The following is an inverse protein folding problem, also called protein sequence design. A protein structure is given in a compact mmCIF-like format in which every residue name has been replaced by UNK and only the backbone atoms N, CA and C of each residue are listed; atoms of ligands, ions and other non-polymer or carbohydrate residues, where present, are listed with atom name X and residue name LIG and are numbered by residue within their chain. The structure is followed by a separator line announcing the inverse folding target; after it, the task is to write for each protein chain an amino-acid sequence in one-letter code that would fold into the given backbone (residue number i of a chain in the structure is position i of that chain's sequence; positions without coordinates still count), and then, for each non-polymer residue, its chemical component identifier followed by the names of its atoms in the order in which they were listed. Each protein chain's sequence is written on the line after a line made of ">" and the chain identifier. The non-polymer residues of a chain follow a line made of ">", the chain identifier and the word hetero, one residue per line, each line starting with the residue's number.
data_IF_747186301290
#
_entry.id   IF_747186301290
#
_cell.length_a   1.000
_cell.length_b   1.000
_cell.length_c   1.000
_cell.angle_alpha   90.00
_cell.angle_beta   90.00
_cell.angle_gamma   90.00
#
_symmetry.space_group_name_H-M   'P 1'
#
loop_
_entity.id
_entity.type
_entity.pdbx_description
1 polymer ?
#
# COMPACT_ATOMS: atom_id res chain seq x y z
N UNK A 1 12.83 -18.81 33.62
CA UNK A 1 11.80 -18.70 33.30
C UNK A 1 12.49 -17.15 32.39
N UNK A 2 12.94 -17.80 31.37
CA UNK A 2 13.54 -16.66 30.80
C UNK A 2 12.38 -15.97 29.95
N UNK A 3 13.16 -14.70 30.31
CA UNK A 3 12.66 -13.49 29.52
C UNK A 3 11.56 -13.70 28.47
N UNK A 4 10.57 -13.00 28.21
CA UNK A 4 9.97 -13.25 26.71
C UNK A 4 10.62 -12.89 25.76
N UNK A 5 10.30 -13.45 24.38
CA UNK A 5 10.62 -13.55 22.86
C UNK A 5 10.48 -11.97 22.75
N UNK A 6 10.70 -10.94 23.23
CA UNK A 6 10.51 -9.41 22.83
C UNK A 6 10.74 -9.02 21.44
N UNK A 7 10.11 -8.87 20.73
CA UNK A 7 10.06 -8.10 19.45
C UNK A 7 10.68 -7.16 19.38
N UNK A 8 12.09 -7.01 18.80
CA UNK A 8 12.67 -5.98 18.29
C UNK A 8 12.52 -5.13 16.47
N UNK A 9 11.76 -4.62 16.52
CA UNK A 9 11.62 -4.45 15.07
C UNK A 9 11.99 -3.14 14.18
N UNK A 10 12.20 -3.02 12.93
CA UNK A 10 12.25 -2.04 12.62
C UNK A 10 11.67 -1.61 11.22
N UNK A 11 11.23 -0.86 10.97
CA UNK A 11 10.61 -0.42 9.38
C UNK A 11 11.77 -0.30 8.67
N UNK A 12 11.61 -0.78 6.92
CA UNK A 12 12.39 -0.56 5.99
C UNK A 12 11.71 0.09 4.90
N UNK A 13 10.82 1.14 4.83
CA UNK A 13 10.88 2.01 4.29
C UNK A 13 11.45 2.77 3.10
N UNK A 14 10.52 3.72 2.60
CA UNK A 14 10.91 4.42 0.70
C UNK A 14 10.66 5.83 1.40
N UNK A 15 9.92 6.30 2.27
CA UNK A 15 9.25 7.20 2.84
C UNK A 15 10.29 7.89 3.75
N UNK A 16 10.97 9.22 3.37
CA UNK A 16 11.22 9.85 4.26
C UNK A 16 13.15 9.37 4.97
N UNK A 17 13.34 7.80 3.88
CA UNK A 17 14.21 7.28 3.97
C UNK A 17 15.09 6.42 2.40
N UNK A 18 16.16 6.45 2.24
CA UNK A 18 17.01 6.57 1.08
C UNK A 18 17.31 5.20 0.91
N UNK A 19 17.13 4.60 1.99
CA UNK A 19 17.90 2.99 2.11
C UNK A 19 18.01 2.17 0.97
N UNK A 20 16.46 2.32 0.05
CA UNK A 20 16.59 0.93 -0.63
C UNK A 20 16.91 1.81 -1.98
N UNK A 21 17.73 2.84 -1.99
CA UNK A 21 18.53 3.82 -3.06
C UNK A 21 19.39 4.13 -3.31
N UNK A 22 20.37 3.39 -1.86
CA UNK A 22 21.84 3.71 -1.79
C UNK A 22 22.27 2.57 -1.95
N UNK A 23 23.27 2.52 -3.11
CA UNK A 23 24.55 1.23 -2.81
C UNK A 23 24.88 0.83 -1.78
N UNK A 24 24.47 -1.08 -1.36
CA UNK A 24 24.68 -1.60 0.11
C UNK A 24 23.87 -0.93 1.19
N UNK A 25 23.28 0.21 0.96
CA UNK A 25 22.24 0.79 2.10
C UNK A 25 21.42 -0.74 2.76
N UNK A 26 20.64 -1.11 1.99
CA UNK A 26 19.98 -2.32 2.91
C UNK A 26 21.17 -3.00 3.50
N UNK A 27 22.07 -3.64 3.38
CA UNK A 27 23.41 -4.68 3.91
C UNK A 27 23.46 -3.85 4.77
N UNK A 28 24.01 -2.61 4.86
CA UNK A 28 24.38 -2.11 6.24
C UNK A 28 23.34 -1.90 7.24
N UNK A 29 22.22 -1.44 6.92
CA UNK A 29 21.43 -1.49 7.75
C UNK A 29 20.97 -3.01 8.54
N UNK A 30 20.78 -3.91 8.14
CA UNK A 30 20.59 -5.17 8.39
C UNK A 30 21.84 -5.61 9.27
N UNK A 31 23.06 -5.37 8.63
CA UNK A 31 24.51 -5.21 9.71
C UNK A 31 24.33 -4.54 11.38
N UNK A 32 23.52 -3.24 10.79
CA UNK A 32 23.52 -2.57 12.14
C UNK A 32 22.67 -2.60 13.08
N UNK A 33 21.57 -3.76 12.34
CA UNK A 33 20.09 -3.80 13.22
C UNK A 33 20.40 -5.39 13.78
N UNK A 34 21.22 -6.21 13.23
CA UNK A 34 21.59 -7.17 13.66
C UNK A 34 22.82 -6.99 15.01
N UNK A 35 23.31 -6.24 14.78
CA UNK A 35 24.57 -5.78 15.98
C UNK A 35 24.13 -4.95 17.16
N UNK A 36 22.77 -4.64 16.81
CA UNK A 36 21.97 -3.80 17.90
C UNK A 36 21.10 -4.82 18.57
N UNK A 37 21.15 -6.36 18.32
CA UNK A 37 19.79 -7.25 18.67
C UNK A 37 18.85 -6.79 18.38
N UNK A 38 18.55 -6.22 17.11
CA UNK A 38 16.82 -6.22 16.97
C UNK A 38 17.19 -7.37 16.01
N UNK A 39 15.80 -8.03 16.18
CA UNK A 39 15.45 -9.37 15.84
C UNK A 39 14.12 -9.63 14.89
N UNK A 40 13.78 -8.38 13.95
CA UNK A 40 12.95 -8.19 12.84
C UNK A 40 12.71 -7.00 12.37
N UNK A 41 12.39 -7.15 10.72
CA UNK A 41 12.48 -6.48 10.00
C UNK A 41 11.28 -6.14 9.44
N UNK A 42 10.46 -5.30 8.57
CA UNK A 42 9.48 -4.83 8.26
C UNK A 42 9.35 -4.29 6.78
N UNK A 43 9.96 -4.91 5.66
CA UNK A 43 10.69 -4.13 4.23
C UNK A 43 9.28 -3.69 3.66
N UNK A 44 9.11 -2.38 3.22
CA UNK A 44 7.76 -1.76 2.35
C UNK A 44 7.84 -2.70 1.40
N UNK A 45 6.86 -3.73 0.54
CA UNK A 45 6.68 -4.29 -0.34
C UNK A 45 5.58 -3.53 -1.42
N UNK A 46 4.65 -3.06 -0.93
CA UNK A 46 3.26 -2.49 -1.17
C UNK A 46 3.38 -0.40 -0.80
N UNK A 47 3.79 0.31 -1.74
CA UNK A 47 3.33 1.70 -1.31
C UNK A 47 2.80 2.30 -2.45
N UNK A 48 1.67 3.37 -2.24
CA UNK A 48 1.37 4.24 -3.27
C UNK A 48 1.28 3.58 -4.45
N UNK A 49 0.41 2.98 -4.58
CA UNK A 49 -0.13 1.94 -5.82
C UNK A 49 1.01 1.34 -6.55
N UNK A 50 1.96 0.87 -5.80
CA UNK A 50 2.92 0.20 -6.25
C UNK A 50 3.66 -1.00 -5.34
N UNK A 51 4.63 -1.99 -6.49
CA UNK A 51 5.08 -2.77 -5.89
C UNK A 51 6.89 -2.49 -5.50
N UNK A 52 7.45 -2.97 -4.39
CA UNK A 52 8.73 -2.59 -4.22
C UNK A 52 9.91 -3.83 -4.37
N UNK A 53 8.97 -4.89 -5.28
CA UNK A 53 9.26 -6.10 -5.76
C UNK A 53 8.96 -6.76 -7.40
N UNK A 54 9.48 -7.04 -7.87
CA UNK A 54 8.72 -7.80 -9.24
C UNK A 54 7.34 -8.25 -9.22
N UNK A 55 6.57 -7.78 -9.85
CA UNK A 55 5.02 -8.55 -9.18
C UNK A 55 4.57 -8.70 -10.76
N UNK A 56 3.96 -9.78 -11.35
CA UNK A 56 3.06 -10.25 -12.03
C UNK A 56 1.53 -9.45 -11.95
N UNK A 57 1.41 -9.64 -11.05
CA UNK A 57 0.45 -9.18 -10.42
C UNK A 57 -0.21 -7.66 -10.66
N UNK A 58 0.49 -7.05 -10.25
CA UNK A 58 1.13 -5.33 -10.41
C UNK A 58 1.17 -5.26 -11.36
N UNK A 59 1.46 -5.22 -12.64
CA UNK A 59 1.79 -5.50 -13.89
C UNK A 59 0.47 -5.44 -14.76
N UNK A 60 -0.47 -6.77 -14.62
CA UNK A 60 -1.76 -6.51 -15.08
C UNK A 60 -2.54 -5.19 -14.55
N UNK A 61 -2.84 -4.70 -13.36
CA UNK A 61 -3.36 -3.92 -12.81
C UNK A 61 -2.87 -2.80 -13.12
N UNK A 62 -1.71 -2.39 -12.94
CA UNK A 62 -1.20 -1.28 -12.84
C UNK A 62 -0.15 -0.90 -13.95
N UNK A 63 -0.13 -2.31 -15.00
CA UNK A 63 0.74 -1.71 -16.02
C UNK A 63 2.35 -1.30 -15.84
N UNK A 64 2.59 -1.44 -14.63
CA UNK A 64 4.02 -1.25 -13.88
C UNK A 64 4.30 -3.04 -12.91
N UNK A 65 5.46 -3.05 -13.22
CA UNK A 65 5.83 -4.58 -12.67
C UNK A 65 6.96 -4.26 -11.54
N UNK A 66 7.57 -3.06 -11.30
CA UNK A 66 7.76 -2.53 -9.94
C UNK A 66 7.70 -1.71 -10.00
N UNK A 67 8.20 -0.66 -9.07
CA UNK A 67 9.27 0.78 -8.57
C UNK A 67 9.71 1.24 -9.71
N UNK A 68 9.69 2.63 -10.35
CA UNK A 68 10.45 2.41 -11.53
C UNK A 68 12.05 3.03 -10.95
N UNK A 69 11.91 3.98 -10.07
CA UNK A 69 13.41 4.01 -9.46
C UNK A 69 14.15 3.34 -8.75
N UNK A 70 13.34 2.48 -8.12
CA UNK A 70 13.77 1.31 -7.22
C UNK A 70 14.34 0.23 -8.63
N UNK A 71 13.58 -0.13 -9.41
CA UNK A 71 14.11 -0.58 -10.45
C UNK A 71 15.49 -0.50 -11.12
N UNK A 72 15.41 0.77 -11.43
CA UNK A 72 16.77 1.52 -12.26
C UNK A 72 18.32 1.47 -11.36
N UNK A 73 17.57 1.88 -9.95
CA UNK A 73 18.92 1.93 -8.91
C UNK A 73 19.73 0.91 -8.75
N UNK A 74 18.68 -0.61 -8.54
CA UNK A 74 19.35 -1.69 -8.17
C UNK A 74 19.63 -2.77 -9.73
N UNK A 75 19.38 -2.01 -11.02
CA UNK A 75 19.41 -2.40 -12.53
C UNK A 75 18.72 -3.88 -12.50
N UNK A 76 16.98 -3.82 -11.99
CA UNK A 76 16.42 -4.78 -12.19
C UNK A 76 16.07 -6.07 -11.06
N UNK A 77 17.19 -6.01 -9.99
CA UNK A 77 17.03 -6.81 -8.88
C UNK A 77 16.40 -6.63 -8.36
N UNK A 78 15.90 -8.15 -7.51
CA UNK A 78 14.71 -8.35 -6.54
C UNK A 78 14.66 -7.61 -5.17
N UNK A 79 14.68 -6.58 -4.98
CA UNK A 79 15.02 -5.92 -3.62
C UNK A 79 14.67 -6.33 -2.19
N UNK A 80 13.17 -6.66 -2.46
CA UNK A 80 12.47 -7.68 -1.70
C UNK A 80 13.10 -9.19 -1.27
N UNK A 81 13.49 -9.87 -2.34
CA UNK A 81 14.26 -11.25 -1.70
C UNK A 81 15.51 -11.02 -1.66
N UNK A 82 16.34 -10.05 -1.91
CA UNK A 82 17.72 -9.58 -1.40
C UNK A 82 17.46 -9.33 -0.03
N UNK A 83 16.81 -8.45 0.83
CA UNK A 83 16.26 -8.24 2.23
C UNK A 83 16.06 -9.29 2.49
N UNK A 84 15.27 -10.09 2.33
CA UNK A 84 14.76 -11.68 3.09
C UNK A 84 16.18 -12.45 3.07
N UNK A 85 16.59 -12.73 1.36
CA UNK A 85 18.00 -13.42 2.20
C UNK A 85 18.83 -12.96 2.63
N UNK A 86 18.82 -11.69 2.68
CA UNK A 86 20.21 -11.08 3.75
C UNK A 86 19.68 -11.00 5.44
N UNK A 87 18.48 -10.81 5.66
CA UNK A 87 17.79 -10.82 6.91
C UNK A 87 18.08 -11.85 7.65
N UNK A 88 17.74 -13.49 7.25
CA UNK A 88 17.80 -14.43 7.46
C UNK A 88 19.59 -15.01 8.06
N UNK A 89 20.14 -14.92 7.11
CA UNK A 89 21.45 -14.54 7.44
C UNK A 89 22.13 -14.25 8.39
N UNK A 90 21.24 -13.13 9.27
CA UNK A 90 21.76 -12.30 10.48
C UNK A 90 20.75 -12.80 11.48
N UNK A 91 19.66 -13.94 11.63
CA UNK A 91 18.55 -14.19 12.38
C UNK A 91 17.37 -13.14 12.95
N UNK A 92 17.05 -12.40 11.48
CA UNK A 92 16.42 -11.30 11.34
C UNK A 92 15.32 -12.32 10.74
N UNK A 93 13.88 -12.01 11.79
CA UNK A 93 12.42 -12.16 10.69
C UNK A 93 12.19 -11.04 9.69
N UNK A 94 11.63 -11.18 8.59
CA UNK A 94 11.45 -10.53 7.66
C UNK A 94 10.03 -10.13 6.98
N UNK A 95 9.20 -9.64 7.41
CA UNK A 95 7.54 -9.33 7.36
C UNK A 95 7.62 -8.22 6.13
N UNK A 96 6.93 -8.66 5.47
CA UNK A 96 7.10 -7.68 4.58
C UNK A 96 5.82 -6.81 4.67
N UNK A 97 5.67 -5.58 5.02
CA UNK A 97 4.67 -4.34 5.06
C UNK A 97 4.00 -3.49 3.67
N UNK A 98 2.81 -3.15 3.85
CA UNK A 98 1.65 -2.98 2.77
C UNK A 98 1.65 -1.43 3.42
N UNK A 99 2.53 -0.65 3.59
CA UNK A 99 2.96 0.33 4.05
C UNK A 99 1.62 1.68 3.97
N UNK A 100 0.92 1.72 2.37
CA UNK A 100 0.05 2.28 2.01
C UNK A 100 -1.44 2.06 1.98
N UNK A 101 -1.66 0.37 2.67
CA UNK A 101 -2.94 0.35 2.76
C UNK A 101 -3.28 -0.03 1.64
N UNK A 102 -4.85 0.42 1.27
CA UNK A 102 -5.49 1.03 0.29
C UNK A 102 -5.72 2.07 0.17
N UNK A 103 -4.65 3.24 0.41
CA UNK A 103 -4.80 4.50 0.42
C UNK A 103 -3.34 4.71 -1.67
N UNK A 104 -3.69 5.26 -2.12
CA UNK A 104 -3.10 6.04 -3.30
C UNK A 104 -3.32 6.93 -3.79
N UNK A 105 -1.99 7.86 -4.30
CA UNK A 105 -1.81 8.89 -4.99
C UNK A 105 -2.80 8.85 -6.26
N UNK A 106 -3.76 10.41 -5.91
CA UNK A 106 -4.99 10.37 -7.36
C UNK A 106 -4.23 10.11 -9.12
N UNK A 107 -2.93 10.79 -8.97
CA UNK A 107 -1.97 10.53 -10.08
C UNK A 107 -1.14 9.21 -10.85
N UNK A 108 -1.16 7.70 -9.32
CA UNK A 108 -1.06 6.73 -9.66
C UNK A 108 -1.52 6.21 -10.42
N UNK A 109 -0.79 5.42 -11.50
CA UNK A 109 -1.07 4.15 -12.78
C UNK A 109 -2.17 3.47 -12.31
N UNK A 110 -2.58 2.96 -10.86
CA UNK A 110 -3.27 2.13 -10.21
C UNK A 110 -5.02 2.97 -10.27
N UNK A 111 -4.77 4.17 -9.72
CA UNK A 111 -6.07 5.46 -9.92
C UNK A 111 -6.38 5.74 -11.32
N UNK A 112 -5.42 5.91 -11.91
CA UNK A 112 -5.36 6.13 -13.54
C UNK A 112 -6.21 5.28 -14.20
N UNK A 113 -5.79 3.99 -14.02
CA UNK A 113 -6.50 2.95 -14.71
C UNK A 113 -7.47 2.03 -14.08
N UNK A 114 -7.70 2.11 -13.09
CA UNK A 114 -9.23 1.52 -12.16
C UNK A 114 -9.77 2.80 -11.32
N UNK A 115 -10.30 3.93 -11.66
CA UNK A 115 -11.04 5.21 -11.39
C UNK A 115 -12.17 4.20 -10.09
N UNK A 116 -13.11 3.40 -11.54
CA UNK A 116 -13.94 2.69 -10.47
C UNK A 116 -13.95 2.35 -9.36
N UNK A 117 -12.76 1.78 -8.69
CA UNK A 117 -12.37 1.44 -7.64
C UNK A 117 -12.51 2.36 -6.39
N UNK A 118 -12.02 3.55 -6.71
CA UNK A 118 -11.70 4.49 -5.54
C UNK A 118 -13.63 4.88 -5.04
N UNK A 119 -13.01 4.96 -3.76
CA UNK A 119 -14.19 5.37 -2.98
C UNK A 119 -14.20 6.89 -2.42
N UNK A 120 -15.85 7.01 -2.63
CA UNK A 120 -15.96 8.73 -2.33
C UNK A 120 -16.53 9.55 -0.71
N UNK A 121 -16.60 10.71 -0.79
CA UNK A 121 -17.01 10.99 0.41
C UNK A 121 -18.78 11.30 0.13
N UNK A 122 -19.83 11.19 1.27
CA UNK A 122 -20.96 11.47 0.98
C UNK A 122 -21.23 12.96 -0.12
N UNK A 123 -20.40 13.71 0.07
CA UNK A 123 -20.53 15.06 -0.56
C UNK A 123 -20.35 14.65 -2.02
N UNK A 124 -20.03 13.49 -1.98
CA UNK A 124 -19.67 13.43 -3.63
C UNK A 124 -21.28 12.80 -4.33
N UNK A 125 -21.62 13.35 -5.21
CA UNK A 125 -22.99 13.19 -6.08
C UNK A 125 -22.74 12.32 -7.17
N UNK A 126 -21.61 11.48 -7.29
CA UNK A 126 -21.49 10.51 -8.36
C UNK A 126 -21.97 9.37 -8.10
N UNK A 127 -23.19 9.06 -8.82
CA UNK A 127 -24.23 7.67 -8.91
C UNK A 127 -23.61 6.97 -9.93
N UNK A 128 -22.65 7.20 -10.40
CA UNK A 128 -21.20 6.48 -11.63
C UNK A 128 -20.54 6.27 -11.50
N UNK A 129 -19.55 5.54 -12.35
CA UNK A 129 -18.09 5.76 -12.24
C UNK A 129 -17.26 7.09 -12.33
N UNK A 130 -16.60 7.62 -11.16
CA UNK A 130 -15.80 8.65 -11.40
C UNK A 130 -14.73 9.25 -12.71
N UNK A 131 -15.16 10.13 -13.13
CA UNK A 131 -13.85 10.34 -14.15
C UNK A 131 -12.23 10.77 -13.08
N UNK A 132 -11.23 11.04 -13.80
CA UNK A 132 -10.37 11.75 -12.99
C UNK A 132 -10.88 13.18 -12.49
N UNK A 133 -11.24 13.61 -13.45
CA UNK A 133 -11.66 15.18 -12.48
C UNK A 133 -12.80 14.97 -11.84
N UNK A 134 -13.65 14.12 -12.02
CA UNK A 134 -14.45 13.84 -10.83
C UNK A 134 -14.11 13.36 -9.30
N UNK A 135 -12.93 12.53 -9.79
CA UNK A 135 -12.32 12.27 -8.26
C UNK A 135 -11.06 13.29 -7.91
N UNK A 136 -10.53 14.16 -8.40
CA UNK A 136 -10.02 15.76 -8.19
C UNK A 136 -10.97 16.38 -7.46
N UNK A 137 -12.39 16.68 -8.22
CA UNK A 137 -13.13 17.49 -7.74
C UNK A 137 -14.03 16.86 -6.12
N UNK A 138 -13.93 15.71 -5.89
CA UNK A 138 -14.75 14.78 -4.92
C UNK A 138 -13.49 14.52 -3.72
N UNK A 139 -12.20 14.70 -3.41
CA UNK A 139 -11.22 15.13 -2.75
C UNK A 139 -11.47 16.29 -1.84
N UNK A 140 -11.78 16.32 -0.32
CA UNK A 140 -11.38 17.04 -0.03
C UNK A 140 -9.93 17.74 0.28
N UNK A 141 -9.57 19.35 0.21
CA UNK A 141 -8.32 19.69 -0.10
C UNK A 141 -7.08 18.72 0.62
N UNK A 142 -7.40 18.23 2.08
CA UNK A 142 -7.06 18.00 3.27
C UNK A 142 -6.85 16.60 4.09
N UNK A 143 -7.64 15.68 2.78
CA UNK A 143 -7.80 14.48 3.63
C UNK A 143 -7.56 13.17 2.24
N UNK A 144 -6.60 12.18 3.33
CA UNK A 144 -6.56 12.51 4.77
C UNK A 144 -5.22 13.23 5.50
N UNK A 145 -5.19 13.12 6.25
CA UNK A 145 -3.89 14.35 6.80
C UNK A 145 -2.66 13.82 6.00
N UNK A 146 -1.93 14.66 5.00
CA UNK A 146 -1.17 13.77 4.72
C UNK A 146 0.19 14.36 5.50
N UNK A 147 1.17 13.66 5.69
CA UNK A 147 2.66 14.31 5.94
C UNK A 147 3.20 15.59 5.91
N UNK A 148 3.20 16.97 6.27
CA UNK A 148 3.28 17.54 5.86
C UNK A 148 3.63 18.29 4.57
N UNK A 149 4.97 17.83 4.40
CA UNK A 149 5.76 17.75 3.35
C UNK A 149 4.97 16.96 1.76
N UNK A 150 3.44 15.94 1.25
CA UNK A 150 2.62 15.62 0.71
C UNK A 150 1.86 16.90 0.36
N UNK A 151 1.49 17.23 1.78
CA UNK A 151 0.29 18.11 1.58
C UNK A 151 1.19 19.40 0.69
N UNK A 152 2.46 19.96 1.03
CA UNK A 152 3.10 20.75 0.34
C UNK A 152 3.00 20.45 -1.27
N UNK A 153 3.21 19.68 -1.65
CA UNK A 153 3.53 18.67 -2.81
C UNK A 153 2.19 18.74 -3.77
N UNK A 154 1.42 18.73 -2.83
CA UNK A 154 0.12 19.02 -3.40
C UNK A 154 -0.71 17.59 -3.81
N UNK A 155 -0.15 16.73 -3.35
CA UNK A 155 -0.11 14.95 -3.73
C UNK A 155 -2.00 14.34 -3.23
N UNK A 156 -2.58 14.87 -3.38
CA UNK A 156 -3.92 13.76 -3.21
C UNK A 156 -4.26 12.77 -3.03
N UNK A 157 -4.04 12.40 -2.00
CA UNK A 157 -4.18 10.46 -1.62
C UNK A 157 -5.52 10.06 -1.99
N UNK A 158 -6.29 9.18 -2.57
CA UNK A 158 -7.52 8.07 -2.44
C UNK A 158 -7.54 7.44 -2.42
N UNK A 159 -8.46 6.68 -1.62
CA UNK A 159 -8.79 5.24 -1.09
C UNK A 159 -9.86 4.40 -1.68
N UNK A 160 -9.13 2.84 -2.59
CA UNK A 160 -9.32 1.53 -2.87
C UNK A 160 -10.91 1.53 -1.85
N UNK A 161 -11.79 0.97 -2.44
CA UNK A 161 -12.76 0.39 -2.10
C UNK A 161 -12.53 -0.58 -1.77
N UNK A 162 -12.72 -1.24 -0.40
CA UNK A 162 -12.46 -2.67 -0.02
C UNK A 162 -13.94 -3.64 -0.10
N UNK A 163 -15.08 -2.75 -0.88
CA UNK A 163 -15.95 -3.67 -0.55
C UNK A 163 -15.65 -4.06 -2.40
N UNK A 164 -15.43 -3.55 -3.22
CA UNK A 164 -15.07 -3.99 -4.27
C UNK A 164 -14.99 -5.01 -4.89
N UNK A 165 -15.10 -6.12 -5.52
CA UNK A 165 -14.60 -6.79 -5.71
C UNK A 165 -13.65 -7.64 -6.30
N UNK A 166 -12.89 -6.53 -7.15
CA UNK A 166 -11.74 -6.39 -7.93
C UNK A 166 -10.62 -5.89 -7.13
N UNK A 167 -10.93 -4.95 -6.41
CA UNK A 167 -9.85 -4.53 -5.09
C UNK A 167 -9.15 -5.64 -4.63
N UNK A 168 -10.21 -6.53 -3.66
CA UNK A 168 -10.54 -7.73 -2.92
C UNK A 168 -9.38 -8.35 -3.27
N UNK A 169 -9.94 -9.09 -4.71
CA UNK A 169 -8.87 -10.13 -5.74
C UNK A 169 -7.82 -9.65 -5.79
N UNK A 170 -7.29 -7.90 -5.99
CA UNK A 170 -6.43 -7.37 -6.51
C UNK A 170 -5.17 -7.49 -4.89
N UNK A 171 -5.54 -7.45 -3.29
CA UNK A 171 -5.24 -7.03 -2.72
C UNK A 171 -4.76 -8.59 -2.73
N UNK A 172 -5.60 -9.52 -2.78
CA UNK A 172 -5.35 -11.27 -2.18
C UNK A 172 -4.58 -11.80 -3.18
N UNK A 173 -4.69 -11.33 -4.46
CA UNK A 173 -2.92 -11.72 -5.42
C UNK A 173 -1.74 -11.10 -4.81
N UNK A 174 -1.72 -10.27 -4.87
CA UNK A 174 -0.66 -9.03 -4.28
C UNK A 174 -0.29 -10.36 -2.74
N UNK A 175 -0.82 -10.85 -2.10
CA UNK A 175 -0.35 -11.28 -0.63
C UNK A 175 -0.31 -12.33 -1.32
N UNK A 176 -0.76 -13.30 -2.01
CA UNK A 176 -0.70 -15.10 -2.33
C UNK A 176 0.78 -15.07 -3.13
N UNK A 177 0.95 -14.24 -3.85
CA UNK A 177 2.08 -13.58 -4.97
C UNK A 177 3.54 -13.56 -4.05
N UNK A 178 3.21 -12.74 -2.71
CA UNK A 178 4.83 -12.82 -2.10
C UNK A 178 4.63 -14.04 -1.25
N UNK A 179 3.37 -14.49 -0.48
CA UNK A 179 3.46 -15.59 0.49
C UNK A 179 4.11 -17.07 -0.14
N UNK A 180 3.65 -16.96 -1.77
CA UNK A 180 4.39 -18.29 -2.53
C UNK A 180 5.76 -18.02 -3.28
N UNK A 181 6.50 -16.70 -3.50
CA UNK A 181 7.81 -16.30 -4.23
C UNK A 181 8.76 -16.21 -3.63
N UNK A 182 8.43 -16.12 -1.88
CA UNK A 182 9.36 -15.65 -0.91
C UNK A 182 8.74 -16.64 0.26
N UNK A 183 10.55 -16.90 0.69
CA UNK A 183 10.32 -17.17 2.44
C UNK A 183 10.15 -16.61 4.02
N UNK A 184 9.01 -15.69 3.61
CA UNK A 184 8.15 -14.51 4.52
C UNK A 184 7.92 -15.00 5.86
N UNK A 185 8.52 -14.19 6.84
CA UNK A 185 8.06 -14.54 8.03
C UNK A 185 6.76 -14.24 8.75
N UNK A 186 5.91 -13.26 7.88
CA UNK A 186 4.75 -12.95 7.83
C UNK A 186 4.68 -11.88 6.97
N UNK A 187 2.96 -11.05 7.24
CA UNK A 187 2.74 -9.79 6.04
C UNK A 187 2.20 -8.89 7.30
N UNK A 188 2.64 -7.85 7.11
CA UNK A 188 2.24 -6.62 7.98
C UNK A 188 1.46 -5.85 7.28
N UNK A 189 0.05 -5.68 7.85
CA UNK A 189 -0.53 -4.77 7.14
C UNK A 189 -0.89 -3.38 7.97
N UNK A 190 -0.79 -2.10 7.01
CA UNK A 190 -0.90 -0.72 7.18
C UNK A 190 -2.18 -0.15 7.73
N UNK A 191 -2.49 0.91 8.55
CA UNK A 191 -3.25 1.48 9.61
C UNK A 191 -4.24 2.08 8.49
N UNK A 192 -3.90 2.20 7.01
CA UNK A 192 -4.42 2.86 5.92
C UNK A 192 -5.25 1.57 4.85
N UNK A 193 -5.42 0.40 5.76
CA UNK A 193 -6.42 -0.50 5.72
C UNK A 193 -8.30 -0.28 5.85
N UNK A 194 -7.70 0.60 7.08
CA UNK A 194 -8.98 0.86 7.59
C UNK A 194 -9.65 2.39 7.09
N UNK A 195 -10.71 2.17 6.63
CA UNK A 195 -11.42 3.10 5.53
C UNK A 195 -12.07 4.33 6.31
N UNK A 196 -11.81 5.66 6.34
CA UNK A 196 -12.23 6.75 7.18
C UNK A 196 -13.69 6.66 6.53
N UNK A 197 -14.09 7.07 8.10
CA UNK A 197 -15.99 7.21 8.04
C UNK A 197 -16.59 8.44 7.04
N UNK A 198 -16.09 9.18 6.75
CA UNK A 198 -16.17 10.19 5.18
C UNK A 198 -16.61 8.84 3.95
N UNK A 199 -16.16 8.03 3.83
CA UNK A 199 -15.64 7.40 2.22
C UNK A 199 -17.25 6.13 2.87
N UNK A 200 -16.79 5.57 1.37
CA UNK A 200 -17.61 4.46 1.55
C UNK A 200 -19.02 4.69 0.57
N UNK A 201 -19.34 6.16 -0.12
CA UNK A 201 -20.26 6.88 -0.73
C UNK A 201 -20.19 6.99 -2.43
N UNK A 202 -19.23 6.07 -3.08
CA UNK A 202 -18.92 5.78 -4.02
C UNK A 202 -20.07 5.03 -4.78
N UNK A 203 -19.88 4.93 -6.05
CA UNK A 203 -21.35 4.49 -7.33
C UNK A 203 -21.61 2.51 -6.84
N UNK A 204 -21.10 2.05 -6.15
CA UNK A 204 -20.06 0.72 -5.92
C UNK A 204 -21.48 0.11 -4.83
N UNK A 205 -20.73 0.65 -3.56
CA UNK A 205 -20.73 1.07 -2.37
C UNK A 205 -22.44 1.16 -2.38
N UNK A 206 -23.12 2.44 -3.01
CA UNK A 206 -24.79 2.81 -2.79
C UNK A 206 -25.44 1.60 -3.97
N UNK A 207 -24.78 1.48 -4.61
CA UNK A 207 -25.42 0.13 -5.62
C UNK A 207 -25.78 -1.33 -4.58
N UNK A 208 -24.73 -1.84 -3.78
CA UNK A 208 -24.76 -2.66 -2.92
C UNK A 208 -26.22 -2.24 -1.40
N UNK A 209 -25.53 -1.08 -1.30
CA UNK A 209 -26.43 -0.30 -0.34
C UNK A 209 -27.95 -0.47 -0.35
N UNK A 210 -28.54 -0.07 -1.68
CA UNK A 210 -29.70 -0.08 -2.32
C UNK A 210 -30.13 -1.48 -2.54
N UNK A 211 -29.49 -2.58 -2.76
CA UNK A 211 -29.81 -3.87 -2.81
C UNK A 211 -30.18 -4.84 -2.00
N UNK A 212 -29.40 -3.69 -0.80
CA UNK A 212 -29.51 -4.53 1.01
C UNK A 212 -30.90 -3.71 1.31
N UNK A 213 -31.24 -2.63 1.38
CA UNK A 213 -32.12 -1.76 2.02
C UNK A 213 -33.26 -0.76 0.85
N UNK A 214 -34.02 -1.96 0.46
CA UNK A 214 -35.32 -1.89 -0.58
C UNK A 214 -35.03 -0.29 -1.80
N UNK A 215 -34.15 -0.45 -2.19
CA UNK A 215 -33.64 0.37 -3.29
C UNK A 215 -33.47 1.82 -2.73
N UNK A 216 -33.75 2.26 -1.25
CA UNK A 216 -33.66 3.26 -0.30
C UNK A 216 -31.84 3.68 -0.88
N UNK A 217 -31.61 5.03 -0.88
CA UNK A 217 -30.34 5.57 -0.87
C UNK A 217 -29.73 5.43 0.95
N UNK A 218 -28.34 5.73 0.85
CA UNK A 218 -27.72 5.54 2.64
C UNK A 218 -28.16 7.13 2.51
N UNK A 219 -28.30 7.06 4.55
CA UNK A 219 -28.90 8.92 4.58
C UNK A 219 -28.13 10.03 4.57
N UNK A 220 -28.74 10.71 4.71
CA UNK A 220 -27.39 12.23 4.56
C UNK A 220 -26.93 12.64 5.73
N UNK A 221 -26.79 12.08 6.56
CA UNK A 221 -26.47 12.46 8.31
C UNK A 221 -25.89 13.69 8.40
#
# INVERSE_FOLDING_TARGET
>A
MTASDEIRGVWITNVNSGILFVPGGVQRALDQLSQLNFNTVYPVFWNRGTTFYPSATARRVTGRFQDSLLNLIHFGKDVLSDIISQGHQRDLRVIPWFEYGLMAPINSQLVQRHPEWITLPQSSKFLAIPSLQDLNDALLPNFPPSNKLSGWLGIKNVWLNPLHPQVQRFIEDLIIEVVIKYDVDGIQFDDNFGMPIELGYDWYTRKIYKQEHEGKLPPNN
#
